data_IF_103716869383
#
_entry.id   IF_103716869383
#
_cell.length_a   1.000
_cell.length_b   1.000
_cell.length_c   1.000
_cell.angle_alpha   90.00
_cell.angle_beta   90.00
_cell.angle_gamma   90.00
#
_symmetry.space_group_name_H-M   'P 1'
#
loop_
_entity.id
_entity.type
_entity.pdbx_description
1 polymer ?
#
# COMPACT_ATOMS: atom_id res chain seq x y z
N UNK A 1 -19.24 -23.57 28.08
CA UNK A 1 -18.07 -22.72 27.67
C UNK A 1 -16.83 -23.08 27.92
N UNK A 2 -16.73 -24.04 26.29
CA UNK A 2 -15.44 -24.31 26.18
C UNK A 2 -14.75 -23.85 25.84
N UNK A 3 -12.90 -23.01 26.47
CA UNK A 3 -12.36 -22.61 26.33
C UNK A 3 -11.13 -23.56 25.66
N UNK A 4 -10.31 -23.46 24.01
CA UNK A 4 -9.52 -23.93 23.90
C UNK A 4 -7.75 -23.34 24.75
N UNK A 5 -7.00 -23.94 24.75
CA UNK A 5 -5.69 -23.76 25.24
C UNK A 5 -5.30 -22.28 24.80
N UNK A 6 -5.52 -21.51 23.76
CA UNK A 6 -5.02 -20.49 23.41
C UNK A 6 -5.60 -18.77 23.25
N UNK A 7 -6.97 -18.68 23.80
CA UNK A 7 -7.60 -17.86 24.46
C UNK A 7 -8.13 -16.70 23.19
N UNK A 8 -7.82 -17.60 21.95
CA UNK A 8 -8.50 -16.35 21.06
C UNK A 8 -10.10 -16.92 21.02
N UNK A 9 -10.87 -16.11 21.01
CA UNK A 9 -12.39 -15.51 20.61
C UNK A 9 -12.74 -15.65 19.22
N UNK A 10 -12.99 -17.00 18.69
CA UNK A 10 -13.57 -17.12 17.05
C UNK A 10 -14.72 -16.42 16.90
N UNK A 11 -14.77 -15.00 16.30
CA UNK A 11 -16.43 -14.58 16.31
C UNK A 11 -17.03 -15.54 15.45
N UNK A 12 -18.04 -16.21 15.30
CA UNK A 12 -18.92 -16.93 14.80
C UNK A 12 -19.26 -18.19 14.89
N UNK A 13 -20.03 -18.54 15.24
CA UNK A 13 -20.64 -20.22 15.84
C UNK A 13 -19.60 -20.79 16.55
N UNK A 14 -20.44 -21.28 17.84
CA UNK A 14 -19.93 -21.60 19.13
C UNK A 14 -19.44 -23.58 19.38
N UNK A 15 -19.90 -23.79 18.28
CA UNK A 15 -20.25 -25.50 18.14
C UNK A 15 -19.81 -26.02 16.67
N UNK A 16 -18.99 -26.89 16.93
CA UNK A 16 -18.78 -27.97 15.27
C UNK A 16 -20.17 -28.27 15.22
N UNK A 17 -21.04 -28.50 16.10
CA UNK A 17 -23.10 -28.94 15.49
C UNK A 17 -23.14 -27.73 14.80
N UNK A 18 -23.32 -26.60 14.94
CA UNK A 18 -23.63 -25.53 14.38
C UNK A 18 -22.88 -25.02 13.25
N UNK A 19 -21.71 -25.67 12.91
CA UNK A 19 -20.86 -25.33 11.51
C UNK A 19 -21.72 -26.41 10.58
N UNK A 20 -22.09 -27.63 11.04
CA UNK A 20 -22.19 -28.56 10.55
C UNK A 20 -23.88 -28.45 10.08
N UNK A 21 -24.67 -27.91 11.23
CA UNK A 21 -25.86 -27.57 11.08
C UNK A 21 -26.26 -26.23 9.80
N UNK A 22 -25.29 -25.72 9.72
CA UNK A 22 -25.17 -24.15 8.38
C UNK A 22 -25.06 -24.76 7.31
N UNK A 23 -24.07 -25.90 7.16
CA UNK A 23 -23.31 -26.77 6.19
C UNK A 23 -24.89 -27.28 5.60
N UNK A 24 -25.45 -28.29 6.62
CA UNK A 24 -26.60 -29.14 6.08
C UNK A 24 -27.78 -27.99 5.59
N UNK A 25 -27.84 -26.91 5.66
CA UNK A 25 -28.75 -26.10 5.69
C UNK A 25 -28.42 -25.22 4.34
N UNK A 26 -26.81 -24.76 4.15
CA UNK A 26 -26.65 -24.67 2.81
C UNK A 26 -26.75 -25.20 1.67
N UNK A 27 -26.32 -26.74 2.14
CA UNK A 27 -26.36 -27.74 1.04
C UNK A 27 -28.35 -28.04 0.94
N UNK A 28 -29.15 -27.58 1.76
CA UNK A 28 -30.11 -27.53 1.57
C UNK A 28 -30.83 -26.84 0.50
N UNK A 29 -30.27 -25.72 1.29
CA UNK A 29 -30.75 -24.46 0.11
C UNK A 29 -30.61 -24.49 -1.15
N UNK A 30 -29.41 -25.35 -1.42
CA UNK A 30 -28.79 -25.44 -2.86
C UNK A 30 -29.22 -26.42 -3.28
N UNK A 31 -29.96 -27.25 -2.86
CA UNK A 31 -30.73 -28.57 -3.31
C UNK A 31 -31.77 -28.10 -3.94
N UNK A 32 -32.39 -26.93 -2.96
CA UNK A 32 -34.27 -26.26 -3.49
C UNK A 32 -34.00 -25.33 -4.76
N UNK A 33 -32.62 -24.61 -4.57
CA UNK A 33 -32.47 -23.97 -5.79
C UNK A 33 -32.55 -24.64 -7.35
N UNK A 34 -31.66 -25.98 -7.12
CA UNK A 34 -31.43 -26.65 -8.15
C UNK A 34 -32.56 -27.39 -8.74
N UNK A 35 -33.42 -27.90 -7.67
CA UNK A 35 -34.93 -28.14 -7.65
C UNK A 35 -35.65 -27.36 -8.01
N UNK A 36 -36.06 -25.87 -7.73
CA UNK A 36 -36.90 -25.44 -8.61
C UNK A 36 -36.19 -24.58 -10.22
N UNK A 37 -34.80 -24.75 -10.40
CA UNK A 37 -34.49 -24.07 -11.82
C UNK A 37 -34.97 -25.52 -12.22
N UNK A 38 -34.67 -26.82 -12.08
CA UNK A 38 -35.24 -28.41 -12.79
C UNK A 38 -36.63 -28.15 -12.91
N UNK A 39 -37.51 -27.58 -11.89
CA UNK A 39 -38.90 -27.37 -11.86
C UNK A 39 -38.95 -26.47 -13.41
N UNK A 40 -38.60 -25.11 -12.92
CA UNK A 40 -38.73 -23.92 -14.00
C UNK A 40 -38.19 -24.59 -16.03
N UNK A 41 -37.32 -25.48 -15.80
CA UNK A 41 -36.92 -26.16 -17.36
C UNK A 41 -38.22 -27.12 -17.43
N UNK A 42 -38.27 -27.74 -16.98
CA UNK A 42 -39.23 -28.68 -16.94
C UNK A 42 -40.98 -28.31 -17.17
N UNK A 43 -41.04 -27.00 -16.84
CA UNK A 43 -41.74 -26.01 -17.44
C UNK A 43 -41.41 -25.40 -18.88
N UNK A 44 -40.56 -24.92 -18.74
CA UNK A 44 -40.26 -24.27 -20.35
C UNK A 44 -39.92 -25.45 -21.26
N UNK A 45 -39.34 -27.20 -20.91
CA UNK A 45 -39.42 -28.12 -21.85
C UNK A 45 -41.07 -28.52 -22.11
N UNK A 46 -42.06 -28.65 -21.16
CA UNK A 46 -43.18 -28.38 -21.77
C UNK A 46 -44.14 -27.95 -22.79
N UNK A 47 -43.54 -26.74 -22.84
CA UNK A 47 -44.10 -25.69 -24.10
C UNK A 47 -43.30 -25.63 -25.04
N UNK A 48 -42.08 -26.47 -25.12
CA UNK A 48 -41.13 -26.92 -25.98
C UNK A 48 -40.81 -27.87 -26.92
N UNK A 49 -42.56 -28.99 -26.31
CA UNK A 49 -42.35 -30.21 -27.07
C UNK A 49 -42.43 -29.85 -28.93
N UNK A 50 -41.88 -29.23 -29.63
CA UNK A 50 -41.61 -29.25 -31.04
C UNK A 50 -40.16 -29.38 -31.41
N UNK A 51 -39.93 -30.42 -32.34
CA UNK A 51 -38.45 -30.41 -32.93
C UNK A 51 -37.37 -30.87 -31.88
N UNK A 52 -37.01 -32.18 -32.28
CA UNK A 52 -35.91 -32.56 -33.00
C UNK A 52 -34.65 -32.14 -32.07
N UNK A 53 -34.20 -31.55 -31.44
CA UNK A 53 -33.04 -31.03 -30.75
C UNK A 53 -32.10 -31.97 -29.13
N UNK A 54 -32.67 -33.03 -28.70
CA UNK A 54 -32.25 -33.98 -27.67
C UNK A 54 -30.72 -34.44 -27.36
N UNK A 55 -29.64 -34.04 -28.80
CA UNK A 55 -28.86 -34.42 -28.50
C UNK A 55 -27.39 -33.51 -27.88
N UNK A 56 -27.78 -32.02 -28.76
CA UNK A 56 -26.98 -30.86 -28.74
C UNK A 56 -26.91 -30.01 -27.51
N UNK A 57 -28.18 -30.45 -26.55
CA UNK A 57 -28.57 -29.55 -25.81
C UNK A 57 -27.83 -30.87 -24.41
N UNK A 58 -27.47 -31.80 -24.23
CA UNK A 58 -26.55 -32.31 -23.44
C UNK A 58 -25.13 -32.66 -23.40
N UNK A 59 -24.61 -32.16 -24.53
CA UNK A 59 -23.13 -32.09 -25.02
C UNK A 59 -23.15 -30.38 -24.30
N UNK A 60 -23.55 -29.25 -24.29
CA UNK A 60 -24.02 -27.98 -24.34
C UNK A 60 -23.62 -28.06 -22.59
N UNK A 61 -24.97 -28.72 -21.77
CA UNK A 61 -25.00 -28.85 -20.20
C UNK A 61 -23.78 -29.47 -19.59
N UNK A 62 -23.05 -30.44 -20.38
CA UNK A 62 -21.58 -30.90 -19.62
C UNK A 62 -20.71 -30.06 -19.83
N UNK A 63 -20.20 -29.16 -20.94
CA UNK A 63 -19.30 -28.52 -21.05
C UNK A 63 -19.42 -27.10 -20.00
N UNK A 64 -20.30 -26.94 -19.93
CA UNK A 64 -20.62 -25.73 -18.94
C UNK A 64 -20.57 -25.84 -17.86
N UNK A 65 -21.00 -27.02 -17.31
CA UNK A 65 -20.41 -27.68 -16.00
C UNK A 65 -18.83 -28.20 -15.86
N UNK A 66 -18.31 -28.09 -16.85
CA UNK A 66 -17.30 -28.63 -16.52
C UNK A 66 -16.02 -27.05 -16.90
N UNK A 67 -16.53 -26.14 -17.46
CA UNK A 67 -16.22 -24.68 -17.32
C UNK A 67 -15.82 -24.30 -16.05
N UNK A 68 -17.53 -24.38 -15.51
CA UNK A 68 -17.59 -23.43 -14.08
C UNK A 68 -16.85 -23.98 -13.13
N UNK A 69 -16.90 -25.66 -13.13
CA UNK A 69 -15.83 -26.58 -12.22
C UNK A 69 -14.27 -26.10 -13.09
N UNK A 70 -13.88 -25.85 -13.96
CA UNK A 70 -12.49 -25.64 -13.74
C UNK A 70 -11.95 -23.80 -13.60
N UNK A 71 -12.98 -23.63 -13.55
CA UNK A 71 -12.91 -21.93 -13.38
C UNK A 71 -13.07 -21.62 -11.66
N UNK A 72 -13.41 -22.51 -11.02
CA UNK A 72 -13.79 -22.72 -9.60
C UNK A 72 -12.33 -22.92 -8.91
N UNK A 73 -12.01 -24.02 -10.00
CA UNK A 73 -10.85 -24.78 -9.52
C UNK A 73 -9.20 -23.99 -9.81
N UNK A 74 -9.59 -23.27 -10.55
CA UNK A 74 -8.63 -22.09 -11.21
C UNK A 74 -8.64 -20.95 -10.16
N UNK A 75 -10.06 -20.30 -10.02
CA UNK A 75 -9.89 -19.44 -8.84
C UNK A 75 -9.08 -19.90 -7.48
N UNK A 76 -9.73 -21.23 -6.89
CA UNK A 76 -9.34 -21.93 -5.80
C UNK A 76 -7.42 -22.17 -5.93
N UNK A 77 -6.68 -22.18 -6.86
CA UNK A 77 -5.20 -22.58 -7.46
C UNK A 77 -4.38 -20.76 -7.65
N UNK A 78 -5.16 -20.21 -7.76
CA UNK A 78 -5.24 -18.32 -8.03
C UNK A 78 -5.07 -18.12 -6.41
N UNK A 79 -6.11 -18.55 -5.00
CA UNK A 79 -6.07 -17.90 -3.87
C UNK A 79 -4.92 -19.06 -2.75
N UNK A 80 -4.55 -20.00 -3.29
CA UNK A 80 -3.78 -20.83 -2.78
C UNK A 80 -2.34 -20.22 -3.33
N UNK A 81 -2.08 -19.95 -4.12
CA UNK A 81 -0.67 -19.29 -5.07
C UNK A 81 -0.62 -17.70 -4.57
N UNK A 82 -1.51 -17.19 -4.29
CA UNK A 82 -1.58 -15.91 -3.58
C UNK A 82 -1.01 -16.46 -1.93
N UNK A 83 -1.84 -17.09 -1.30
CA UNK A 83 -1.40 -17.48 0.35
C UNK A 83 0.00 -17.89 0.02
N UNK A 84 0.64 -18.74 -0.80
CA UNK A 84 1.75 -18.75 -0.88
C UNK A 84 2.57 -17.74 -1.09
N UNK A 85 2.57 -16.63 -1.77
CA UNK A 85 3.14 -15.99 -2.31
C UNK A 85 3.36 -14.56 -1.15
N UNK A 86 1.99 -14.48 -0.32
CA UNK A 86 1.76 -13.73 0.72
C UNK A 86 3.16 -14.18 1.98
N UNK A 87 2.66 -15.55 1.94
CA UNK A 87 3.55 -15.94 3.15
C UNK A 87 5.27 -16.15 3.00
N UNK A 88 5.64 -16.22 1.71
CA UNK A 88 6.95 -16.36 1.32
C UNK A 88 7.54 -14.47 0.47
N UNK A 89 6.26 -14.37 0.61
CA UNK A 89 6.74 -12.50 0.26
C UNK A 89 7.43 -11.58 1.20
N UNK A 90 7.13 -11.66 2.99
CA UNK A 90 7.75 -11.12 3.85
C UNK A 90 9.27 -11.31 3.97
N UNK A 91 9.53 -12.34 4.00
CA UNK A 91 10.89 -13.34 3.78
C UNK A 91 11.69 -12.52 2.41
N UNK A 92 11.14 -12.77 2.01
CA UNK A 92 11.60 -12.55 0.37
C UNK A 92 11.93 -11.00 0.46
N UNK A 93 11.12 -9.58 0.35
CA UNK A 93 11.32 -8.60 0.82
C UNK A 93 12.36 -8.12 1.90
N UNK A 94 12.44 -8.99 2.88
CA UNK A 94 13.47 -8.76 4.34
C UNK A 94 14.91 -9.14 3.49
N UNK A 95 15.01 -10.25 2.76
CA UNK A 95 16.07 -10.77 2.24
C UNK A 95 16.64 -9.75 0.98
N UNK A 96 15.60 -9.63 0.28
CA UNK A 96 16.03 -8.76 -0.26
C UNK A 96 16.66 -6.87 -0.17
N UNK A 97 15.75 -7.04 0.83
CA UNK A 97 16.36 -5.30 1.76
C UNK A 97 17.40 -5.09 1.88
N UNK A 98 17.63 -6.65 2.88
CA UNK A 98 18.79 -7.04 3.40
C UNK A 98 20.57 -7.32 2.79
N UNK A 99 19.84 -7.95 1.15
CA UNK A 99 21.10 -7.87 0.57
C UNK A 99 21.45 -6.48 0.21
N UNK A 100 20.09 -5.61 -0.52
CA UNK A 100 20.22 -4.13 -1.47
C UNK A 100 21.25 -3.21 -0.15
N UNK A 101 20.36 -3.83 0.88
CA UNK A 101 21.45 -2.54 1.86
C UNK A 101 22.94 -3.08 2.68
N UNK A 102 23.36 -4.37 2.42
CA UNK A 102 24.54 -4.66 2.20
C UNK A 102 25.49 -4.60 1.41
N UNK A 103 24.97 -4.60 0.19
CA UNK A 103 25.17 -3.69 -1.64
C UNK A 103 25.78 -2.75 -1.67
N UNK A 104 24.66 -1.78 -0.79
CA UNK A 104 24.47 -0.60 -0.41
C UNK A 104 26.02 0.54 -0.02
N UNK A 105 26.11 -0.31 0.71
CA UNK A 105 27.69 0.62 1.32
C UNK A 105 28.22 -0.26 2.52
N UNK A 106 29.43 -0.65 2.55
CA UNK A 106 30.01 -1.31 3.67
C UNK A 106 30.27 0.36 4.76
N UNK A 107 29.82 0.52 6.10
CA UNK A 107 29.59 1.91 6.57
C UNK A 107 31.35 2.18 7.07
N UNK A 108 30.82 3.00 5.76
CA UNK A 108 32.33 4.07 5.65
C UNK A 108 32.63 4.75 6.54
N UNK A 109 31.82 5.30 7.01
CA UNK A 109 31.92 6.85 8.70
C UNK A 109 31.26 6.47 9.87
N UNK A 110 31.72 6.50 10.89
CA UNK A 110 31.71 6.50 12.42
C UNK A 110 30.39 6.13 12.25
N UNK A 111 29.77 7.90 12.35
CA UNK A 111 28.18 7.92 12.13
C UNK A 111 27.12 6.80 11.75
N UNK A 112 27.93 5.93 10.54
CA UNK A 112 26.76 4.76 9.98
C UNK A 112 26.92 3.95 10.46
N UNK A 113 28.28 3.36 11.27
CA UNK A 113 27.78 2.18 12.48
C UNK A 113 27.23 2.45 13.38
N UNK A 114 27.78 4.26 13.35
CA UNK A 114 26.08 4.24 15.31
C UNK A 114 24.97 3.93 14.61
N UNK A 115 24.19 4.28 13.23
CA UNK A 115 23.39 4.58 12.93
C UNK A 115 22.53 2.77 12.45
N UNK A 116 23.89 1.61 11.87
CA UNK A 116 23.32 0.73 11.79
C UNK A 116 22.97 -0.51 13.23
N UNK A 117 23.59 -0.11 14.53
CA UNK A 117 23.52 -0.04 15.51
C UNK A 117 22.46 0.04 16.25
N UNK A 118 22.14 1.36 15.83
CA UNK A 118 21.04 1.87 16.49
C UNK A 118 19.91 1.23 15.32
N UNK A 119 19.89 0.80 14.39
CA UNK A 119 18.73 0.19 13.74
C UNK A 119 18.34 -1.13 14.27
N UNK A 120 19.54 -1.81 14.50
CA UNK A 120 19.22 -3.41 14.83
C UNK A 120 18.58 -4.02 16.04
N UNK A 121 19.10 -2.20 16.48
CA UNK A 121 18.34 -2.61 18.37
C UNK A 121 17.13 -1.58 18.07
N UNK A 122 16.26 -1.05 17.32
CA UNK A 122 15.58 -0.22 17.04
C UNK A 122 14.15 -0.08 18.03
N UNK A 123 13.88 -1.83 17.93
CA UNK A 123 12.72 -2.32 18.39
C UNK A 123 13.11 -2.13 20.16
N UNK A 124 14.12 -1.89 20.74
CA UNK A 124 14.21 -1.60 21.89
C UNK A 124 13.45 -0.03 21.96
N UNK A 125 14.17 0.97 21.02
CA UNK A 125 13.46 2.50 21.64
C UNK A 125 12.09 2.27 21.44
N UNK A 126 10.96 3.15 22.41
CA UNK A 126 10.05 3.85 22.41
C UNK A 126 9.52 5.25 22.44
N UNK A 127 8.71 5.21 21.45
CA UNK A 127 8.10 6.42 21.45
C UNK A 127 7.83 7.58 22.60
N UNK A 128 7.73 6.86 23.74
CA UNK A 128 7.13 7.57 24.85
C UNK A 128 8.13 8.66 25.74
N UNK A 129 9.22 8.22 25.20
CA UNK A 129 10.55 8.36 26.09
C UNK A 129 10.54 9.79 25.49
N UNK A 130 10.70 11.41 26.51
CA UNK A 130 10.78 12.43 25.67
C UNK A 130 12.49 12.75 25.26
N UNK A 131 13.20 12.14 26.36
CA UNK A 131 14.88 11.89 25.83
C UNK A 131 15.39 11.52 24.37
N UNK A 132 14.27 10.54 23.88
CA UNK A 132 14.58 9.66 23.10
C UNK A 132 13.80 10.79 21.87
N UNK A 133 13.00 11.47 21.94
CA UNK A 133 12.61 12.60 20.99
C UNK A 133 13.72 13.52 20.67
N UNK A 134 14.13 14.36 21.40
CA UNK A 134 14.59 15.14 21.67
C UNK A 134 16.29 14.33 21.49
N UNK A 135 16.87 13.39 21.35
CA UNK A 135 17.98 12.56 21.01
C UNK A 135 17.90 12.20 19.18
N UNK A 136 16.81 12.02 18.78
CA UNK A 136 16.18 12.04 17.52
C UNK A 136 16.21 13.15 16.85
N UNK A 137 15.64 13.96 17.18
CA UNK A 137 15.86 15.35 16.94
C UNK A 137 16.99 16.24 16.63
N UNK A 138 18.16 15.58 17.46
CA UNK A 138 19.43 16.20 16.69
C UNK A 138 20.15 15.11 15.47
N UNK A 139 19.54 14.28 14.96
CA UNK A 139 19.89 13.52 13.81
C UNK A 139 19.43 14.46 12.38
N UNK A 140 20.53 14.60 11.51
CA UNK A 140 20.32 15.21 10.21
C UNK A 140 19.14 14.41 9.43
N UNK A 141 18.51 14.72 8.59
CA UNK A 141 17.67 14.29 7.79
C UNK A 141 18.09 13.22 6.68
N UNK A 142 19.09 12.62 6.45
CA UNK A 142 20.07 12.18 5.82
C UNK A 142 20.33 10.78 6.98
N UNK A 143 20.17 11.25 7.84
CA UNK A 143 20.52 10.23 8.85
C UNK A 143 19.20 9.12 9.33
N UNK A 144 18.10 10.23 9.66
CA UNK A 144 16.94 9.97 9.84
C UNK A 144 16.31 9.17 8.64
N UNK A 145 17.00 9.10 7.44
CA UNK A 145 16.39 8.54 5.83
C UNK A 145 17.29 7.17 6.36
N UNK A 146 18.16 7.23 6.70
CA UNK A 146 19.17 5.99 6.55
C UNK A 146 18.60 5.06 7.80
N UNK A 147 18.44 5.33 8.73
CA UNK A 147 17.56 4.83 9.83
C UNK A 147 17.04 4.20 9.41
N UNK A 148 15.98 5.16 9.09
CA UNK A 148 14.51 4.32 8.46
C UNK A 148 14.36 3.16 7.89
N UNK A 149 15.30 3.07 6.57
CA UNK A 149 15.86 2.08 5.45
C UNK A 149 16.43 1.06 5.95
N UNK A 150 17.26 0.98 7.11
CA UNK A 150 17.89 -0.29 7.90
C UNK A 150 17.01 -0.52 8.85
N UNK A 151 16.32 -0.09 9.31
CA UNK A 151 15.13 -0.09 10.66
C UNK A 151 14.19 -1.39 10.10
N UNK A 152 13.58 -1.15 8.63
CA UNK A 152 12.73 -1.30 7.64
C UNK A 152 14.23 -2.67 6.98
N UNK A 153 14.87 -2.38 7.04
CA UNK A 153 15.66 -4.50 6.91
C UNK A 153 16.01 -5.18 7.94
N UNK A 154 16.43 -4.18 8.81
CA UNK A 154 16.70 -5.21 9.87
C UNK A 154 15.11 -5.98 10.49
N UNK A 155 13.90 -5.56 10.20
CA UNK A 155 12.42 -5.86 10.56
C UNK A 155 12.00 -4.93 11.89
N UNK A 156 13.02 -4.29 12.52
CA UNK A 156 13.36 -3.40 13.73
C UNK A 156 12.31 -2.44 14.21
N UNK A 157 11.76 -1.71 13.02
CA UNK A 157 10.55 -1.13 12.85
C UNK A 157 9.52 -1.93 12.98
N UNK A 158 8.53 -1.22 13.78
CA UNK A 158 7.33 -1.65 14.41
C UNK A 158 6.04 -0.43 14.64
N UNK A 159 5.20 -0.40 15.26
CA UNK A 159 4.24 -0.11 16.04
C UNK A 159 4.34 1.06 17.03
N UNK A 160 5.40 0.02 18.10
CA UNK A 160 5.59 1.27 19.06
C UNK A 160 6.80 2.12 18.87
N UNK A 161 7.67 1.86 17.62
CA UNK A 161 8.46 2.72 17.61
C UNK A 161 8.80 4.15 16.46
N UNK A 162 7.61 3.68 15.09
CA UNK A 162 7.49 4.14 13.68
C UNK A 162 7.47 6.00 14.18
N UNK A 163 6.50 5.68 15.57
CA UNK A 163 6.02 7.11 15.84
C UNK A 163 7.09 8.13 16.42
N UNK A 164 8.59 7.85 16.27
CA UNK A 164 9.71 8.69 16.83
C UNK A 164 10.50 9.31 15.38
N UNK A 165 10.25 8.87 14.51
CA UNK A 165 10.70 8.95 12.42
C UNK A 165 9.85 9.69 12.46
N UNK A 166 8.42 8.95 12.58
CA UNK A 166 7.56 10.13 11.66
C UNK A 166 7.37 11.49 12.62
N UNK A 167 7.83 11.95 13.68
CA UNK A 167 8.02 13.37 14.72
C UNK A 167 9.31 14.05 13.80
N UNK A 168 9.89 13.66 13.18
CA UNK A 168 11.40 14.00 12.64
C UNK A 168 11.42 14.49 11.29
N UNK A 169 11.95 15.61 10.88
CA UNK A 169 11.85 16.21 10.03
C UNK A 169 12.85 15.65 8.49
N UNK A 170 12.33 15.16 7.61
CA UNK A 170 13.14 14.41 6.75
C UNK A 170 12.49 14.80 5.32
N UNK A 171 13.34 14.26 4.23
CA UNK A 171 12.67 14.61 2.70
C UNK A 171 12.54 13.18 2.53
N UNK A 172 13.53 12.19 3.12
CA UNK A 172 13.18 10.76 2.88
C UNK A 172 12.77 9.98 3.69
N UNK A 173 11.48 9.09 3.76
CA UNK A 173 11.56 8.27 4.95
C UNK A 173 11.00 6.32 3.91
N UNK A 174 11.61 5.72 4.97
CA UNK A 174 11.12 4.43 4.31
C UNK A 174 10.67 3.71 6.00
N UNK A 175 9.22 3.43 5.64
CA UNK A 175 8.62 2.70 6.56
C UNK A 175 8.37 1.29 6.54
N UNK A 176 8.06 0.44 7.08
CA UNK A 176 7.77 -1.48 7.17
C UNK A 176 7.80 -1.72 7.80
N UNK A 177 6.76 -2.79 7.56
CA UNK A 177 6.27 -4.16 8.75
C UNK A 177 5.65 -3.38 10.18
N UNK A 178 4.67 -2.39 9.59
CA UNK A 178 3.84 -1.68 10.60
C UNK A 178 2.51 -2.36 10.26
N UNK A 179 1.84 -2.84 11.42
CA UNK A 179 0.97 -3.94 10.99
C UNK A 179 -0.66 -2.96 11.18
N UNK A 180 -0.58 -1.70 11.95
CA UNK A 180 -2.03 -0.54 12.02
C UNK A 180 -1.80 0.69 11.25
N UNK A 181 -2.34 0.67 10.65
CA UNK A 181 -2.47 2.10 9.78
C UNK A 181 -2.66 3.47 10.26
N UNK A 182 -3.36 2.98 12.16
CA UNK A 182 -3.57 4.47 13.48
C UNK A 182 -2.07 4.98 13.53
N UNK A 183 -0.87 3.89 13.45
CA UNK A 183 0.22 4.47 14.22
C UNK A 183 0.91 5.05 13.13
N UNK A 184 0.77 5.38 11.35
CA UNK A 184 0.84 6.16 10.32
C UNK A 184 0.40 7.82 10.83
N UNK A 185 -0.89 7.53 11.21
CA UNK A 185 -1.48 8.40 11.29
C UNK A 185 -0.98 10.18 11.31
N UNK A 186 0.40 9.93 12.20
CA UNK A 186 1.02 11.14 12.18
C UNK A 186 1.34 11.91 10.80
N UNK A 187 1.58 10.33 9.62
CA UNK A 187 1.63 10.73 8.09
C UNK A 187 0.80 11.56 7.75
N UNK A 188 0.03 11.63 8.12
CA UNK A 188 -1.18 12.14 7.74
C UNK A 188 -2.53 12.81 8.03
N UNK A 189 -1.76 13.28 9.45
CA UNK A 189 -2.70 14.25 10.37
C UNK A 189 -2.80 15.42 9.58
N UNK A 190 -3.36 16.00 9.26
CA UNK A 190 -3.73 17.70 8.64
C UNK A 190 -4.60 18.91 10.09
N UNK A 191 -4.12 18.30 11.08
CA UNK A 191 -4.66 19.34 12.28
C UNK A 191 -3.98 20.99 11.52
N UNK A 192 -5.36 21.49 11.81
CA UNK A 192 -5.12 23.54 11.35
C UNK A 192 -4.15 23.86 11.67
N UNK A 193 -3.73 23.76 13.07
CA UNK A 193 -2.03 24.50 13.68
C UNK A 193 -1.03 23.83 13.08
N UNK A 194 -1.10 22.77 12.72
CA UNK A 194 -0.32 21.60 12.13
C UNK A 194 0.35 21.73 10.55
N UNK A 195 -0.23 22.50 9.40
CA UNK A 195 0.09 22.87 8.33
C UNK A 195 1.48 23.41 8.39
N UNK A 196 2.66 23.58 9.75
CA UNK A 196 3.55 23.88 10.09
C UNK A 196 4.43 23.04 10.51
N UNK A 197 3.83 21.72 10.88
CA UNK A 197 4.47 20.44 11.38
C UNK A 197 4.94 19.57 10.39
N UNK A 198 4.22 19.54 8.99
CA UNK A 198 4.91 18.85 7.73
C UNK A 198 5.71 19.73 6.90
N UNK A 199 5.61 21.08 7.23
CA UNK A 199 6.85 22.01 6.56
C UNK A 199 7.77 22.13 7.54
N UNK A 200 8.51 20.94 7.68
CA UNK A 200 9.28 20.94 8.75
C UNK A 200 10.56 22.40 9.06
N UNK A 201 9.47 22.92 10.04
CA UNK A 201 10.70 24.35 10.48
C UNK A 201 12.37 23.82 10.99
N UNK A 202 13.06 23.93 10.54
CA UNK A 202 13.94 23.86 11.15
C UNK A 202 14.44 25.37 12.10
N UNK A 203 14.13 24.53 13.61
CA UNK A 203 14.66 25.10 14.72
C UNK A 203 16.14 26.30 14.71
N UNK A 204 15.47 27.73 14.05
CA UNK A 204 16.24 28.64 14.67
C UNK A 204 15.74 29.39 15.52
N UNK A 205 16.47 29.39 16.63
CA UNK A 205 15.74 30.24 18.24
C UNK A 205 15.60 31.55 17.94
N UNK A 206 14.81 32.61 17.61
CA UNK A 206 14.69 33.60 17.08
C UNK A 206 13.69 34.28 17.55
N UNK A 207 13.30 34.59 18.66
CA UNK A 207 12.39 35.60 19.25
C UNK A 207 11.28 36.06 18.19
N UNK A 208 9.44 35.67 17.97
CA UNK A 208 8.88 36.29 17.89
C UNK A 208 8.13 37.35 18.62
N UNK A 209 8.95 38.59 17.52
CA UNK A 209 8.19 39.98 18.28
C UNK A 209 6.90 40.19 16.98
N UNK A 210 5.93 39.76 17.34
CA UNK A 210 4.83 39.87 16.83
C UNK A 210 4.81 41.35 16.33
N UNK A 211 5.12 41.94 14.80
CA UNK A 211 4.94 43.33 14.30
C UNK A 211 3.48 43.54 13.88
N UNK A 212 2.57 44.11 13.93
CA UNK A 212 1.16 44.59 14.11
C UNK A 212 1.08 45.30 12.77
N UNK A 213 1.98 46.37 12.51
CA UNK A 213 1.85 47.41 11.44
C UNK A 213 2.98 47.12 10.12
N UNK A 214 2.01 47.75 9.04
CA UNK A 214 3.10 47.76 7.81
C UNK A 214 4.12 48.92 7.88
N UNK A 215 3.35 50.43 8.93
CA UNK A 215 4.52 51.64 8.70
C UNK A 215 5.64 51.36 9.61
N UNK A 216 5.97 50.42 10.38
CA UNK A 216 7.27 49.91 11.28
C UNK A 216 8.36 49.10 10.70
N UNK A 217 8.66 48.96 9.22
CA UNK A 217 9.50 48.29 8.22
C UNK A 217 10.46 49.49 7.81
N UNK A 218 11.93 49.51 8.47
CA UNK A 218 12.78 50.42 7.98
C UNK A 218 13.48 49.59 6.98
N UNK A 219 12.88 49.99 5.63
CA UNK A 219 13.21 49.53 4.39
C UNK A 219 14.93 49.15 4.24
N UNK A 220 15.82 50.17 5.05
CA UNK A 220 17.69 50.52 4.69
C UNK A 220 17.78 49.27 5.51
N UNK A 221 17.39 48.33 6.39
CA UNK A 221 17.67 47.19 7.31
C UNK A 221 17.08 45.75 7.24
N UNK A 222 16.16 45.59 5.90
CA UNK A 222 15.43 44.36 5.64
C UNK A 222 16.67 43.32 4.92
N UNK A 223 17.50 42.90 5.84
CA UNK A 223 18.58 41.71 5.33
C UNK A 223 16.99 40.53 4.97
N UNK A 224 17.26 40.82 4.26
CA UNK A 224 16.04 39.21 3.30
C UNK A 224 17.11 37.92 4.07
N UNK A 225 16.70 37.56 5.10
CA UNK A 225 17.30 36.41 5.82
C UNK A 225 16.96 35.60 4.94
N UNK A 226 17.92 33.96 4.83
CA UNK A 226 17.27 32.89 3.74
C UNK A 226 15.72 32.78 4.59
N UNK A 227 14.76 32.36 3.61
CA UNK A 227 13.60 31.95 3.93
C UNK A 227 14.19 30.30 4.68
N UNK A 228 13.55 30.46 5.67
CA UNK A 228 13.22 29.22 6.67
C UNK A 228 13.84 27.62 6.01
N UNK A 229 14.16 27.08 5.32
CA UNK A 229 14.61 25.39 4.58
C UNK A 229 13.04 24.71 4.98
N UNK A 230 12.12 24.78 4.56
CA UNK A 230 10.73 23.94 5.10
C UNK A 230 11.14 23.13 4.27
N UNK A 231 11.81 21.93 5.18
CA UNK A 231 12.10 20.10 4.59
C UNK A 231 10.42 19.87 4.40
N UNK A 232 10.41 19.28 2.85
CA UNK A 232 8.99 18.71 2.57
C UNK A 232 9.76 17.18 2.02
N UNK A 233 8.70 16.41 2.56
CA UNK A 233 9.12 14.59 2.46
C UNK A 233 9.02 14.70 0.53
N UNK A 234 9.50 14.21 0.01
CA UNK A 234 10.13 13.56 -1.61
C UNK A 234 9.98 12.03 -1.92
N UNK A 235 10.44 11.64 -0.72
CA UNK A 235 10.16 10.23 -0.97
C UNK A 235 10.08 9.35 0.27
N UNK A 236 9.37 8.63 0.05
CA UNK A 236 8.16 7.65 0.73
C UNK A 236 8.16 6.28 -0.07
N UNK A 237 8.87 5.48 1.40
CA UNK A 237 8.82 3.84 1.14
C UNK A 237 8.14 3.03 1.56
N UNK A 238 6.63 2.32 1.74
CA UNK A 238 6.60 1.76 2.43
C UNK A 238 5.98 0.17 1.79
N UNK A 239 6.60 -0.39 2.97
CA UNK A 239 7.19 -1.92 2.96
C UNK A 239 6.31 -2.61 3.91
N UNK A 240 5.13 -3.68 3.67
CA UNK A 240 5.14 -4.88 3.97
C UNK A 240 3.98 -3.98 5.06
N UNK A 241 3.20 -3.22 4.80
CA UNK A 241 2.65 -2.31 6.09
C UNK A 241 0.99 -2.94 5.28
N UNK A 242 0.47 -3.31 7.06
CA UNK A 242 -1.01 -3.96 6.84
C UNK A 242 -1.75 -2.78 6.73
N UNK A 243 -2.50 -3.38 6.44
CA UNK A 243 -4.15 -3.12 6.46
C UNK A 243 -4.25 -0.84 6.35
N UNK A 244 -3.46 -1.20 5.27
CA UNK A 244 -3.66 -0.17 4.22
C UNK A 244 -5.04 0.53 3.53
N UNK A 245 -5.65 1.59 3.99
CA UNK A 245 -6.76 1.80 2.96
C UNK A 245 -6.41 3.20 2.19
N UNK A 246 -7.35 2.78 1.16
CA UNK A 246 -7.87 3.65 0.16
C UNK A 246 -7.92 5.29 0.95
N UNK A 247 -8.29 5.55 1.82
CA UNK A 247 -8.51 7.10 2.81
C UNK A 247 -7.37 7.55 2.96
N UNK A 248 -6.11 6.41 3.33
CA UNK A 248 -5.26 6.80 4.04
C UNK A 248 -4.29 7.38 2.66
N UNK A 249 -4.31 6.17 1.37
CA UNK A 249 -3.67 7.45 0.60
C UNK A 249 -4.10 8.63 -0.39
N UNK A 250 -5.23 8.33 0.09
CA UNK A 250 -5.85 9.97 -0.30
C UNK A 250 -5.50 11.31 1.03
N UNK A 251 -5.53 10.65 2.15
CA UNK A 251 -4.78 12.14 3.14
C UNK A 251 -3.58 12.07 2.70
N UNK A 252 -2.56 11.00 2.80
CA UNK A 252 -1.28 11.19 2.38
C UNK A 252 -1.02 11.90 0.91
N UNK A 253 -1.57 12.32 -0.14
CA UNK A 253 -1.25 12.83 -1.49
C UNK A 253 -2.24 14.40 -0.78
N UNK A 254 -2.76 14.39 -0.17
CA UNK A 254 -3.16 15.99 0.27
C UNK A 254 -2.12 16.48 1.40
N UNK A 255 -1.54 15.39 2.35
CA UNK A 255 -0.76 15.72 3.28
C UNK A 255 0.90 16.33 2.65
N UNK A 256 1.35 15.45 1.80
CA UNK A 256 2.51 15.78 0.93
C UNK A 256 2.40 15.45 -0.78
N UNK A 257 2.14 17.04 -0.72
CA UNK A 257 1.54 17.46 -2.32
C UNK A 257 3.42 17.53 -3.29
N UNK A 258 4.35 17.73 -2.52
CA UNK A 258 5.39 17.79 -2.92
C UNK A 258 6.07 16.29 -3.22
N UNK A 259 5.61 15.16 -2.91
CA UNK A 259 6.16 13.82 -3.23
C UNK A 259 6.66 13.57 -4.73
N UNK A 260 7.80 13.48 -4.99
CA UNK A 260 8.15 12.68 -6.44
C UNK A 260 8.35 11.35 -6.29
N UNK A 261 8.66 10.77 -5.31
CA UNK A 261 8.63 9.12 -5.20
C UNK A 261 8.06 8.25 -4.34
N UNK A 262 7.00 7.28 -4.45
CA UNK A 262 6.63 6.37 -4.10
C UNK A 262 6.79 4.89 -4.20
N UNK A 263 7.16 4.17 -3.19
CA UNK A 263 7.56 2.85 -3.47
C UNK A 263 6.54 2.20 -2.12
N UNK A 264 5.68 1.33 -3.23
CA UNK A 264 4.89 0.26 -2.27
C UNK A 264 5.11 -0.97 -2.75
N UNK A 265 5.28 -1.72 -1.73
CA UNK A 265 5.90 -3.05 -1.32
C UNK A 265 5.00 -3.94 -0.62
N UNK A 266 4.11 -4.30 -1.07
CA UNK A 266 3.44 -5.69 -0.53
C UNK A 266 2.20 -5.06 0.97
N UNK A 267 2.49 -3.76 0.65
CA UNK A 267 1.21 -3.10 0.89
C UNK A 267 -0.24 -2.90 0.44
N UNK A 268 -1.15 -2.23 1.29
CA UNK A 268 -2.72 -2.31 0.50
C UNK A 268 -3.55 -3.51 0.58
N UNK A 269 -2.87 -4.76 1.37
CA UNK A 269 -3.38 -6.13 1.17
C UNK A 269 -5.03 -6.35 1.12
N UNK A 270 -5.48 -5.16 1.98
CA UNK A 270 -6.83 -5.44 1.79
C UNK A 270 -7.87 -5.11 0.87
N UNK A 271 -7.06 -4.39 0.25
CA UNK A 271 -7.77 -3.79 -1.15
C UNK A 271 -8.74 -4.71 -2.06
N UNK A 272 -9.89 -4.57 -2.44
CA UNK A 272 -10.45 -5.27 -3.49
C UNK A 272 -9.96 -4.59 -4.81
N UNK A 273 -10.22 -5.30 -5.94
CA UNK A 273 -10.12 -4.82 -7.62
C UNK A 273 -10.97 -3.50 -7.66
N UNK A 274 -11.77 -2.83 -7.32
CA UNK A 274 -12.55 -1.57 -7.16
C UNK A 274 -11.95 -0.84 -6.37
N UNK A 275 -11.23 -0.86 -5.33
CA UNK A 275 -10.27 -0.21 -4.35
C UNK A 275 -9.10 0.08 -5.28
N UNK A 276 -8.22 -0.87 -5.22
CA UNK A 276 -7.17 -1.00 -6.54
C UNK A 276 -7.06 0.07 -7.83
N UNK A 277 -7.90 -0.26 -8.25
CA UNK A 277 -8.08 0.77 -9.52
C UNK A 277 -8.17 2.46 -9.26
N UNK A 278 -9.17 2.64 -7.92
CA UNK A 278 -9.69 3.80 -7.58
C UNK A 278 -8.17 4.49 -7.04
N UNK A 279 -7.20 3.34 -5.96
CA UNK A 279 -5.63 3.97 -5.42
C UNK A 279 -5.32 4.76 -7.06
N UNK A 280 -5.11 3.79 -8.01
CA UNK A 280 -3.75 4.37 -9.35
C UNK A 280 -4.45 5.38 -9.83
N UNK A 281 -6.18 5.44 -9.27
CA UNK A 281 -6.23 6.55 -10.16
C UNK A 281 -6.45 8.35 -9.26
N UNK A 282 -6.12 7.43 -7.67
CA UNK A 282 -6.04 8.99 -6.86
C UNK A 282 -4.44 9.23 -7.30
N UNK A 283 -3.39 7.84 -7.43
CA UNK A 283 -1.84 7.92 -7.16
C UNK A 283 -1.72 8.89 -8.97
N UNK A 284 -2.69 8.76 -9.82
CA UNK A 284 -2.55 9.39 -11.26
C UNK A 284 -2.48 11.07 -10.89
N UNK A 285 -3.10 11.49 -9.91
CA UNK A 285 -3.99 13.02 -9.51
C UNK A 285 -2.66 13.83 -9.06
N UNK A 286 -1.38 13.01 -8.37
CA UNK A 286 -0.15 13.49 -7.71
C UNK A 286 0.17 14.18 -8.55
N UNK A 287 0.74 15.65 -8.27
CA UNK A 287 0.96 16.38 -9.17
C UNK A 287 2.55 16.10 -9.44
N UNK A 288 3.31 16.12 -8.19
CA UNK A 288 4.49 16.10 -8.38
C UNK A 288 5.84 14.55 -8.48
N UNK A 289 4.31 13.78 -8.71
CA UNK A 289 5.00 12.36 -8.18
C UNK A 289 5.73 11.97 -9.55
N UNK A 290 7.04 11.80 -9.73
CA UNK A 290 7.79 11.28 -10.64
C UNK A 290 7.91 9.90 -10.87
N UNK A 291 7.97 8.85 -9.90
CA UNK A 291 8.49 7.75 -9.94
C UNK A 291 7.66 6.82 -9.05
N UNK A 292 6.80 6.29 -9.62
CA UNK A 292 6.29 5.15 -8.67
C UNK A 292 6.99 3.46 -9.02
N UNK A 293 6.58 2.85 -7.71
CA UNK A 293 7.41 1.50 -7.48
C UNK A 293 5.71 0.74 -7.02
N UNK A 294 5.20 -0.10 -7.70
CA UNK A 294 4.53 -1.70 -6.78
C UNK A 294 5.26 -2.76 -7.23
N UNK A 295 5.57 -3.36 -5.98
CA UNK A 295 6.05 -4.75 -6.00
C UNK A 295 5.32 -5.72 -5.03
N UNK A 296 5.26 -6.57 -5.37
CA UNK A 296 4.42 -7.53 -4.29
C UNK A 296 2.83 -7.39 -3.84
N UNK A 297 2.31 -6.03 -4.72
CA UNK A 297 0.94 -5.77 -4.65
C UNK A 297 0.02 -6.94 -5.10
N UNK A 298 -0.43 -7.81 -4.08
CA UNK A 298 -1.39 -8.76 -4.37
C UNK A 298 -2.68 -8.35 -5.59
N UNK A 299 -3.37 -7.09 -5.11
CA UNK A 299 -4.69 -6.71 -5.16
C UNK A 299 -4.03 -5.75 -6.85
N UNK A 300 -3.21 -6.04 -7.40
CA UNK A 300 -2.40 -5.28 -8.92
C UNK A 300 -2.95 -5.96 -9.85
N UNK A 301 -3.98 -5.83 -10.61
CA UNK A 301 -3.93 -6.58 -11.76
C UNK A 301 -3.15 -6.02 -13.17
N UNK A 302 -2.89 -7.05 -14.50
CA UNK A 302 -2.97 -6.20 -15.89
C UNK A 302 -3.80 -4.96 -16.51
N UNK A 303 -5.10 -5.62 -16.04
CA UNK A 303 -6.17 -4.35 -16.60
C UNK A 303 -6.38 -3.61 -16.09
N UNK A 304 -5.91 -3.33 -14.65
CA UNK A 304 -5.86 -1.85 -13.79
C UNK A 304 -4.88 -1.40 -14.38
N UNK A 305 -3.44 -1.65 -14.64
CA UNK A 305 -2.24 -0.76 -15.27
C UNK A 305 -2.52 -0.69 -16.33
N UNK A 306 -3.68 -1.08 -17.92
CA UNK A 306 -3.69 -1.06 -18.81
C UNK A 306 -5.05 -0.05 -18.54
N UNK A 307 -5.59 0.14 -17.87
CA UNK A 307 -6.59 1.30 -17.55
C UNK A 307 -5.84 2.51 -16.60
N UNK A 308 -5.02 2.83 -15.91
CA UNK A 308 -3.74 3.64 -15.11
C UNK A 308 -2.91 4.26 -16.58
N UNK A 309 -2.48 3.09 -17.65
CA UNK A 309 -1.82 4.07 -18.37
C UNK A 309 -2.85 4.98 -19.23
N UNK A 310 -4.22 4.67 -19.82
CA UNK A 310 -5.40 5.48 -20.61
C UNK A 310 -4.94 6.52 -19.60
N UNK A 311 -6.03 6.45 -18.21
CA UNK A 311 -5.87 7.65 -17.35
C UNK A 311 -4.88 8.47 -17.28
N UNK A 312 -3.70 8.00 -17.44
CA UNK A 312 -2.67 8.70 -17.92
C UNK A 312 -2.64 9.94 -19.19
N UNK A 313 -3.13 9.61 -19.61
CA UNK A 313 -3.37 10.21 -21.22
C UNK A 313 -4.69 11.60 -21.26
N UNK A 314 -5.20 11.27 -20.16
CA UNK A 314 -6.18 12.42 -19.82
C UNK A 314 -6.17 13.39 -19.30
N UNK A 315 -5.95 14.67 -20.04
CA UNK A 315 -5.47 15.81 -19.84
C UNK A 315 -6.00 16.77 -18.82
N UNK A 316 -7.06 16.18 -17.71
CA UNK A 316 -8.06 16.93 -17.03
C UNK A 316 -8.12 16.53 -15.61
N UNK A 317 -7.79 15.17 -16.13
CA UNK A 317 -7.46 13.79 -14.97
C UNK A 317 -6.55 13.86 -14.49
N UNK A 318 -5.37 13.75 -14.87
CA UNK A 318 -3.97 13.44 -14.13
C UNK A 318 -2.90 14.78 -14.12
N UNK A 319 -2.63 14.35 -13.05
CA UNK A 319 -1.41 15.99 -12.43
C UNK A 319 -0.37 15.31 -12.42
N UNK A 320 -0.11 13.77 -12.51
CA UNK A 320 1.66 13.33 -12.42
C UNK A 320 2.21 13.13 -13.33
N UNK A 321 3.53 13.77 -12.92
CA UNK A 321 4.46 14.24 -14.22
C UNK A 321 5.59 12.74 -14.03
N UNK A 322 4.66 11.49 -14.19
CA UNK A 322 5.13 10.33 -13.98
C UNK A 322 6.76 9.95 -15.36
N UNK A 323 7.22 9.63 -14.73
CA UNK A 323 8.75 9.63 -15.88
C UNK A 323 9.01 8.27 -15.21
N UNK A 324 9.41 7.57 -14.17
CA UNK A 324 9.01 6.13 -14.28
C UNK A 324 8.21 5.17 -13.43
N UNK A 325 7.99 4.19 -14.11
CA UNK A 325 6.83 3.42 -13.06
C UNK A 325 8.07 1.88 -13.46
N UNK A 326 7.99 1.11 -12.08
CA UNK A 326 8.48 -0.32 -11.97
C UNK A 326 7.68 -1.02 -11.21
N UNK A 327 7.43 -2.04 -11.78
CA UNK A 327 6.19 -3.12 -11.03
C UNK A 327 6.78 -4.48 -11.39
N UNK A 328 7.10 -4.83 -10.07
CA UNK A 328 7.91 -6.27 -9.96
C UNK A 328 6.51 -7.58 -9.43
N UNK A 329 7.02 -8.40 -9.24
CA UNK A 329 6.38 -10.05 -8.85
C UNK A 329 5.00 -9.80 -8.22
N UNK A 330 4.05 -9.03 -9.40
CA UNK A 330 2.69 -8.57 -8.98
C UNK A 330 2.26 -9.71 -9.27
N UNK A 331 1.28 -10.70 -8.53
CA UNK A 331 0.55 -11.74 -9.10
C UNK A 331 -0.25 -11.93 -10.47
N UNK A 332 -1.44 -11.01 -10.95
CA UNK A 332 -2.11 -10.89 -12.00
C UNK A 332 -1.56 -9.97 -12.76
N UNK A 333 -0.02 -9.61 -12.73
CA UNK A 333 0.51 -8.87 -14.00
C UNK A 333 1.31 -9.55 -15.14
N UNK A 334 0.40 -9.51 -16.11
CA UNK A 334 1.45 -9.69 -17.40
C UNK A 334 2.64 -8.64 -17.49
N UNK A 335 3.80 -8.40 -17.01
CA UNK A 335 4.75 -7.44 -17.27
C UNK A 335 4.87 -6.82 -18.86
N UNK A 336 5.32 -7.83 -19.33
CA UNK A 336 5.35 -7.79 -20.54
C UNK A 336 4.43 -7.19 -21.45
N UNK A 337 3.16 -7.81 -21.48
CA UNK A 337 1.86 -6.54 -22.29
C UNK A 337 1.96 -5.49 -21.74
N UNK A 338 1.99 -4.96 -20.10
CA UNK A 338 2.11 -3.77 -19.59
C UNK A 338 3.22 -2.75 -20.60
N UNK A 339 4.24 -3.37 -20.24
CA UNK A 339 5.54 -2.99 -21.21
C UNK A 339 4.97 -2.52 -22.66
N UNK A 340 4.63 -3.42 -23.58
CA UNK A 340 4.11 -3.03 -24.66
C UNK A 340 3.24 -1.68 -24.94
N UNK A 341 2.22 -1.40 -24.11
CA UNK A 341 1.06 -0.90 -23.68
C UNK A 341 1.05 0.50 -23.02
N UNK A 342 2.86 0.63 -22.41
CA UNK A 342 3.55 2.08 -21.59
C UNK A 342 3.77 2.46 -22.84
N UNK A 343 4.52 1.51 -23.77
CA UNK A 343 5.71 2.09 -24.77
C UNK A 343 4.92 2.44 -26.09
N UNK A 344 3.44 2.23 -26.01
CA UNK A 344 3.14 2.91 -27.33
C UNK A 344 2.32 3.81 -26.76
N UNK A 345 1.40 3.90 -25.85
CA UNK A 345 0.88 5.23 -24.75
C UNK A 345 1.44 6.10 -24.65
N UNK A 346 2.76 5.82 -23.81
CA UNK A 346 3.84 6.60 -22.85
C UNK A 346 5.28 6.31 -23.57
N UNK A 347 5.86 7.00 -24.16
CA UNK A 347 6.85 6.76 -24.58
C UNK A 347 7.79 7.41 -23.58
N UNK A 348 7.53 8.18 -22.89
CA UNK A 348 8.46 8.98 -22.06
C UNK A 348 8.31 8.44 -20.82
N UNK A 349 7.90 7.09 -20.18
CA UNK A 349 7.74 6.82 -18.87
C UNK A 349 8.44 5.44 -19.27
N UNK A 350 9.60 5.28 -18.42
CA UNK A 350 10.31 3.75 -18.00
C UNK A 350 9.76 3.27 -17.05
N UNK A 351 9.53 1.99 -18.11
CA UNK A 351 8.88 0.80 -17.28
C UNK A 351 10.31 0.00 -16.99
N UNK A 352 10.33 -0.18 -15.49
CA UNK A 352 11.02 -1.15 -15.30
C UNK A 352 10.61 -2.58 -14.33
N UNK A 353 10.88 -3.59 -14.59
CA UNK A 353 10.40 -4.87 -13.81
C UNK A 353 11.33 -5.30 -13.10
#
# INVERSE_FOLDING_TARGET
MGRNRKGRQCGGYESKMERFALQRKWQREVARAVSRSHQRHVQLSSSAASAGAAADASRARRAVRVDVVKALMDARLKDDRVERSKQQSASAIASQLQLETAHAQQPGSLQDRCLYEIARTFDCYAAASPVLAAFFGTFEAWMLSRLSELATAFQTMGDANVALLLQQPTDALTLGFVRDERVLAPLVSQGEGDRQRMAWQLGGDAFQQQVESWDELDVDGVDIAPTHDVVHLRRLELVSCAGLSLAFAERLALAHPFLEHLKVVDCFDALDARAGAALLERVACWRSLETLHLSWCCWLSTEMLVAFANLLLEPRSCGASLRALHVADCFDVSVDYVRTVFAELHPHIRLTS
#
